data_IF_115048308451
#
_entry.id   IF_115048308451
#
_cell.length_a   1.000
_cell.length_b   1.000
_cell.length_c   1.000
_cell.angle_alpha   90.00
_cell.angle_beta   90.00
_cell.angle_gamma   90.00
#
_symmetry.space_group_name_H-M   'P 1'
#
loop_
_entity.id
_entity.type
_entity.pdbx_description
1 polymer ?
#
# COMPACT_ATOMS: atom_id res chain seq x y z
N UNK A 1 -4.85 32.00 -26.03
CA UNK A 1 -6.07 32.75 -24.86
C UNK A 1 -6.00 30.97 -24.17
N UNK A 2 -6.16 31.29 -22.59
CA UNK A 2 -6.65 30.70 -22.06
C UNK A 2 -7.56 29.25 -22.21
N UNK A 3 -7.11 28.12 -21.83
CA UNK A 3 -7.07 26.59 -22.79
C UNK A 3 -8.83 26.42 -21.74
N UNK A 4 -9.86 26.01 -22.24
CA UNK A 4 -10.96 24.96 -20.61
C UNK A 4 -10.32 24.21 -20.51
N UNK A 5 -11.23 23.63 -19.52
CA UNK A 5 -10.87 22.44 -18.56
C UNK A 5 -11.02 21.24 -19.49
N UNK A 6 -12.23 21.36 -20.72
CA UNK A 6 -12.68 20.07 -21.56
C UNK A 6 -10.76 20.23 -22.44
N UNK A 7 -10.47 21.27 -22.87
CA UNK A 7 -9.55 21.52 -24.41
C UNK A 7 -8.40 20.70 -23.11
N UNK A 8 -8.24 20.83 -22.01
CA UNK A 8 -6.66 20.66 -21.06
C UNK A 8 -6.64 19.16 -21.20
N UNK A 9 -7.65 18.63 -21.08
CA UNK A 9 -8.18 17.37 -20.67
C UNK A 9 -7.87 16.68 -22.00
N UNK A 10 -8.72 16.96 -22.91
CA UNK A 10 -8.62 16.30 -24.68
C UNK A 10 -7.43 16.09 -24.80
N UNK A 11 -6.20 17.43 -24.38
CA UNK A 11 -4.61 17.74 -25.06
C UNK A 11 -4.30 16.73 -24.10
N UNK A 12 -3.98 16.40 -22.85
CA UNK A 12 -3.32 15.35 -21.98
C UNK A 12 -4.16 14.25 -22.30
N UNK A 13 -5.33 13.81 -22.50
CA UNK A 13 -5.64 12.48 -23.00
C UNK A 13 -5.08 12.00 -24.29
N UNK A 14 -4.95 13.07 -25.27
CA UNK A 14 -4.04 12.73 -26.60
C UNK A 14 -2.13 12.34 -25.96
N UNK A 15 -1.75 13.08 -25.26
CA UNK A 15 -0.30 12.95 -24.70
C UNK A 15 -0.10 11.59 -24.00
N UNK A 16 -0.79 11.62 -23.47
CA UNK A 16 -1.19 9.99 -22.62
C UNK A 16 -1.21 8.64 -23.47
N UNK A 17 -2.15 9.31 -24.31
CA UNK A 17 -2.46 7.87 -25.28
C UNK A 17 -1.19 7.71 -26.06
N UNK A 18 -0.42 8.42 -26.83
CA UNK A 18 1.04 8.64 -27.33
C UNK A 18 1.72 7.71 -26.37
N UNK A 19 1.89 7.94 -25.27
CA UNK A 19 2.66 7.59 -24.43
C UNK A 19 2.37 6.08 -24.28
N UNK A 20 1.38 5.41 -24.59
CA UNK A 20 0.81 3.98 -24.11
C UNK A 20 0.02 4.15 -22.76
N UNK A 21 -0.09 5.24 -21.69
CA UNK A 21 -0.99 5.41 -20.72
C UNK A 21 -1.86 4.64 -20.74
N UNK A 22 -2.60 3.37 -20.39
CA UNK A 22 -4.40 2.79 -20.25
C UNK A 22 -4.69 4.20 -19.68
N UNK A 23 -6.26 3.99 -20.25
CA UNK A 23 -7.36 4.83 -19.69
C UNK A 23 -6.77 6.19 -19.69
N UNK A 24 -6.24 7.05 -20.56
CA UNK A 24 -5.26 7.98 -20.56
C UNK A 24 -6.54 9.76 -20.29
N UNK A 25 -7.75 9.33 -20.36
CA UNK A 25 -8.57 10.34 -20.94
C UNK A 25 -9.20 10.60 -18.72
N UNK A 26 -8.99 9.30 -18.60
CA UNK A 26 -9.27 9.47 -16.34
C UNK A 26 -8.67 9.92 -16.33
N UNK A 27 -6.86 9.51 -16.54
CA UNK A 27 -5.74 9.61 -15.95
C UNK A 27 -5.61 11.05 -16.00
N UNK A 28 -5.51 12.12 -16.96
CA UNK A 28 -5.55 13.64 -17.50
C UNK A 28 -6.67 14.20 -16.66
N UNK A 29 -8.07 13.65 -16.57
CA UNK A 29 -8.95 14.30 -15.61
C UNK A 29 -8.42 14.49 -14.55
N UNK A 30 -7.86 13.21 -14.06
CA UNK A 30 -7.67 13.09 -12.23
C UNK A 30 -6.33 14.53 -12.32
N UNK A 31 -5.57 13.81 -12.71
CA UNK A 31 -4.71 15.18 -12.76
C UNK A 31 -4.94 16.02 -12.59
N UNK A 32 -5.59 16.84 -13.64
CA UNK A 32 -5.95 18.27 -13.56
C UNK A 32 -6.89 18.62 -12.56
N UNK A 33 -7.61 17.43 -11.57
CA UNK A 33 -8.26 17.49 -10.65
C UNK A 33 -7.97 18.08 -9.73
N UNK A 34 -6.71 17.08 -9.34
CA UNK A 34 -5.45 17.34 -8.23
C UNK A 34 -5.17 18.73 -8.48
N UNK A 35 -4.90 19.08 -9.35
CA UNK A 35 -4.12 20.11 -9.86
C UNK A 35 -5.02 21.62 -9.66
N UNK A 36 -6.39 21.49 -9.93
CA UNK A 36 -7.64 22.62 -9.65
C UNK A 36 -7.65 22.53 -7.74
N UNK A 37 -7.50 21.12 -7.67
CA UNK A 37 -7.97 21.40 -5.53
C UNK A 37 -9.57 21.16 -6.12
N UNK A 38 -10.13 20.13 -7.33
CA UNK A 38 -11.67 19.96 -7.06
C UNK A 38 -11.90 18.26 -7.36
N UNK A 39 -13.07 18.28 -7.38
CA UNK A 39 -13.46 16.72 -7.32
C UNK A 39 -13.63 16.75 -8.56
N UNK A 40 -14.13 15.31 -9.29
CA UNK A 40 -14.46 15.07 -10.60
C UNK A 40 -16.10 15.93 -11.14
N UNK A 41 -16.76 15.67 -10.42
CA UNK A 41 -18.56 16.53 -9.90
C UNK A 41 -17.84 17.90 -10.66
N UNK A 42 -16.93 18.44 -10.28
CA UNK A 42 -16.76 19.80 -10.62
C UNK A 42 -16.14 19.72 -12.41
N UNK A 43 -14.78 18.64 -12.08
CA UNK A 43 -14.38 18.80 -13.84
C UNK A 43 -15.55 18.86 -15.23
N UNK A 44 -16.39 18.10 -14.63
CA UNK A 44 -17.19 17.52 -15.59
C UNK A 44 -18.49 18.55 -15.69
N UNK A 45 -19.02 19.47 -14.70
CA UNK A 45 -20.21 20.64 -14.64
C UNK A 45 -19.01 22.03 -15.36
N UNK A 46 -18.24 21.92 -15.05
CA UNK A 46 -17.30 23.77 -15.45
C UNK A 46 -16.26 23.10 -16.43
N UNK A 47 -16.70 22.33 -17.52
CA UNK A 47 -16.10 21.79 -18.53
C UNK A 47 -15.49 23.15 -19.56
N UNK A 48 -16.42 23.86 -19.79
CA UNK A 48 -15.80 24.91 -20.74
C UNK A 48 -14.69 26.44 -19.72
N UNK A 49 -14.82 26.31 -18.29
CA UNK A 49 -14.42 26.89 -17.60
C UNK A 49 -12.84 27.31 -17.92
N UNK A 50 -12.23 28.40 -18.35
CA UNK A 50 -10.46 28.30 -18.81
C UNK A 50 -9.54 28.07 -16.96
N UNK A 51 -8.45 27.36 -17.31
CA UNK A 51 -7.46 26.89 -16.78
C UNK A 51 -6.05 28.38 -16.72
N UNK A 52 -5.80 28.71 -15.41
CA UNK A 52 -4.42 29.80 -16.40
C UNK A 52 -3.39 29.19 -16.76
N UNK A 53 -2.53 30.38 -17.19
CA UNK A 53 -1.60 29.82 -18.03
C UNK A 53 -0.52 29.24 -16.77
N UNK A 54 -0.22 29.25 -15.51
CA UNK A 54 0.24 29.20 -14.10
C UNK A 54 -0.01 27.57 -14.54
N UNK A 55 -1.54 27.06 -14.43
CA UNK A 55 -2.09 25.96 -14.30
C UNK A 55 -1.91 25.12 -15.61
N UNK A 56 -2.10 25.96 -16.15
CA UNK A 56 -1.52 24.61 -17.89
C UNK A 56 -0.29 24.19 -18.27
N UNK A 57 1.05 25.53 -17.47
CA UNK A 57 2.10 24.79 -17.30
C UNK A 57 2.23 23.53 -16.58
N UNK A 58 1.73 23.47 -14.84
CA UNK A 58 2.14 22.62 -13.79
C UNK A 58 1.25 21.46 -14.58
N UNK A 59 0.57 21.90 -15.08
CA UNK A 59 -0.48 20.11 -15.71
C UNK A 59 0.56 19.72 -16.93
N UNK A 60 1.05 20.44 -17.79
CA UNK A 60 2.12 19.64 -18.83
C UNK A 60 3.06 19.12 -18.21
N UNK A 61 3.90 19.84 -16.86
CA UNK A 61 4.59 19.15 -16.38
C UNK A 61 3.91 17.30 -15.90
N UNK A 62 2.64 17.70 -15.05
CA UNK A 62 2.20 16.66 -14.78
C UNK A 62 2.01 15.21 -15.78
N UNK A 63 1.62 15.82 -16.97
CA UNK A 63 1.47 14.99 -18.33
C UNK A 63 2.82 14.31 -18.72
N UNK A 64 3.85 15.72 -18.98
CA UNK A 64 5.45 14.89 -18.65
C UNK A 64 6.08 13.92 -17.92
N UNK A 65 5.77 14.01 -16.51
CA UNK A 65 6.38 13.26 -15.82
C UNK A 65 5.07 11.29 -15.87
N UNK A 66 3.94 11.18 -16.35
CA UNK A 66 3.16 10.86 -16.22
C UNK A 66 2.93 9.90 -17.87
N UNK A 67 3.27 10.89 -18.57
CA UNK A 67 4.23 10.12 -20.23
C UNK A 67 5.51 8.80 -19.90
N UNK A 68 6.44 9.63 -19.15
CA UNK A 68 7.56 9.11 -19.07
C UNK A 68 7.37 7.86 -18.38
N UNK A 69 5.90 7.31 -17.64
CA UNK A 69 6.06 6.55 -16.65
C UNK A 69 5.58 6.28 -14.81
N UNK A 70 6.20 7.72 -14.77
CA UNK A 70 5.75 7.92 -13.43
C UNK A 70 4.62 7.80 -12.72
N UNK A 71 4.48 6.92 -11.50
CA UNK A 71 2.60 6.89 -11.39
C UNK A 71 2.05 7.86 -11.09
N UNK A 72 0.40 8.34 -11.12
CA UNK A 72 -0.27 9.86 -11.14
C UNK A 72 -0.19 9.75 -9.39
N UNK A 73 -0.48 8.37 -8.49
CA UNK A 73 0.17 8.50 -6.97
C UNK A 73 1.41 9.53 -6.74
N UNK A 74 2.63 9.00 -7.37
CA UNK A 74 3.89 9.49 -6.73
C UNK A 74 3.32 11.32 -7.64
N UNK A 75 2.93 11.78 -8.58
CA UNK A 75 2.84 12.71 -9.13
C UNK A 75 1.87 14.08 -8.19
N UNK A 76 0.95 13.15 -7.14
CA UNK A 76 -0.17 14.04 -6.83
C UNK A 76 0.56 14.04 -5.73
N UNK A 77 1.67 12.80 -4.97
CA UNK A 77 2.10 12.18 -3.31
C UNK A 77 0.96 11.68 -2.79
N UNK A 78 0.05 11.14 -3.20
CA UNK A 78 -1.35 11.00 -2.10
C UNK A 78 -1.84 9.97 -3.23
N UNK A 79 -2.62 8.99 -2.19
CA UNK A 79 -3.29 7.65 -2.39
C UNK A 79 -4.11 7.06 -1.78
N UNK A 80 -5.54 7.03 -1.97
CA UNK A 80 -6.74 6.44 -1.22
C UNK A 80 -6.60 5.07 -0.92
N UNK A 81 -6.58 4.57 0.42
CA UNK A 81 -6.58 3.61 0.65
C UNK A 81 -7.77 3.12 2.18
N UNK A 82 -8.72 2.34 2.01
CA UNK A 82 -9.71 1.75 2.96
C UNK A 82 -10.45 3.29 3.25
N UNK A 83 -10.61 4.63 2.65
CA UNK A 83 -10.97 5.71 3.04
C UNK A 83 -10.00 6.64 3.58
N UNK A 84 -8.92 6.44 3.47
CA UNK A 84 -8.23 7.60 4.31
C UNK A 84 -7.02 7.54 3.64
N UNK A 85 -7.01 8.94 2.81
CA UNK A 85 -5.94 9.41 2.18
C UNK A 85 -4.33 9.67 2.83
N UNK A 86 -3.34 8.60 2.28
CA UNK A 86 -1.98 8.46 2.23
C UNK A 86 -1.02 9.24 1.26
N UNK A 87 0.03 10.26 2.49
CA UNK A 87 1.05 10.26 1.65
C UNK A 87 1.97 9.49 0.83
N UNK A 88 2.23 9.33 -0.42
CA UNK A 88 3.37 8.36 -1.22
C UNK A 88 4.63 8.99 -1.92
N UNK A 89 5.20 8.60 -1.80
CA UNK A 89 6.56 9.04 -2.53
C UNK A 89 7.25 7.88 -3.08
N UNK A 90 8.37 7.89 -3.89
CA UNK A 90 9.21 6.84 -4.73
C UNK A 90 9.83 5.96 -3.32
N UNK A 91 9.48 6.39 -2.23
CA UNK A 91 10.16 5.85 -1.16
C UNK A 91 9.50 4.75 -0.23
N UNK A 92 7.85 4.44 -0.67
CA UNK A 92 6.91 3.82 -0.17
C UNK A 92 6.53 3.05 -1.83
N UNK A 93 5.88 1.60 -1.31
CA UNK A 93 4.80 0.58 -2.52
C UNK A 93 4.12 2.06 -2.08
N UNK A 94 3.39 2.31 -3.22
CA UNK A 94 1.82 2.75 -3.41
C UNK A 94 1.00 1.17 -2.62
N UNK A 95 0.08 1.97 -2.20
CA UNK A 95 -1.01 1.03 -1.13
C UNK A 95 -2.07 0.10 -2.26
N UNK A 96 -2.51 -0.93 -2.64
CA UNK A 96 -3.07 -1.76 -3.23
C UNK A 96 -4.68 -1.86 -2.81
N UNK A 97 -5.46 -1.89 -3.79
CA UNK A 97 -6.94 -2.18 -3.17
C UNK A 97 -6.91 -3.86 -2.60
N UNK A 98 -6.30 -4.51 -3.27
CA UNK A 98 -6.35 -5.69 -2.45
C UNK A 98 -5.67 -6.11 -1.17
N UNK A 99 -4.87 -5.52 -0.62
CA UNK A 99 -4.11 -4.56 0.64
C UNK A 99 -5.28 -4.39 1.37
N UNK A 100 -6.52 -4.42 1.15
CA UNK A 100 -7.73 -3.92 1.73
C UNK A 100 -8.37 -5.35 2.60
N UNK A 101 -8.21 -6.30 2.04
CA UNK A 101 -8.64 -7.78 2.25
C UNK A 101 -7.80 -7.59 3.52
N UNK A 102 -6.79 -7.39 4.53
CA UNK A 102 -5.91 -7.81 5.25
C UNK A 102 -6.70 -6.98 6.40
N UNK A 103 -7.02 -5.89 6.12
CA UNK A 103 -7.11 -5.33 6.86
C UNK A 103 -8.64 -5.80 7.41
N UNK A 104 -9.93 -6.37 5.96
CA UNK A 104 -11.07 -6.65 6.46
C UNK A 104 -10.61 -8.10 7.07
N UNK A 105 -9.88 -8.92 7.04
CA UNK A 105 -9.54 -9.84 7.80
C UNK A 105 -9.58 -9.75 9.25
N UNK A 106 -8.63 -8.83 9.73
CA UNK A 106 -7.75 -8.55 10.95
C UNK A 106 -8.58 -7.93 11.43
N UNK A 107 -9.96 -6.81 11.51
CA UNK A 107 -11.80 -6.91 11.75
C UNK A 107 -12.16 -8.06 12.20
N UNK A 108 -12.30 -8.69 11.34
CA UNK A 108 -13.06 -10.03 11.49
C UNK A 108 -12.51 -10.58 12.25
N UNK A 109 -11.39 -10.76 12.60
CA UNK A 109 -10.57 -11.79 13.73
C UNK A 109 -10.40 -11.81 14.99
N UNK A 110 -10.65 -10.13 14.94
CA UNK A 110 -9.84 -9.35 16.65
C UNK A 110 -10.98 -8.70 16.89
N UNK A 111 -12.18 -8.27 16.37
CA UNK A 111 -13.32 -7.66 16.72
C UNK A 111 -12.75 -6.21 16.85
N UNK A 112 -13.46 -5.11 16.99
CA UNK A 112 -13.14 -3.36 16.98
C UNK A 112 -13.35 -3.05 18.52
N UNK A 113 -13.93 -3.63 19.58
CA UNK A 113 -14.07 -3.40 20.87
C UNK A 113 -12.77 -3.77 21.76
N UNK A 114 -12.17 -4.69 21.04
CA UNK A 114 -10.87 -5.39 22.19
C UNK A 114 -9.45 -4.28 22.13
N UNK A 115 -8.62 -4.19 23.34
CA UNK A 115 -7.59 -3.79 23.55
C UNK A 115 -6.74 -4.92 22.64
N UNK A 116 -6.10 -4.53 21.52
CA UNK A 116 -5.29 -5.10 20.51
C UNK A 116 -4.05 -4.62 20.44
N UNK A 117 -2.86 -5.60 20.71
CA UNK A 117 -1.24 -5.01 20.55
C UNK A 117 -1.31 -5.72 18.99
N UNK A 118 -0.58 -4.94 18.00
CA UNK A 118 -0.11 -5.30 16.99
C UNK A 118 1.49 -5.26 15.97
N UNK A 119 1.83 -5.34 15.74
CA UNK A 119 2.84 -5.19 14.58
C UNK A 119 2.58 -5.47 13.18
N UNK A 120 3.08 -3.90 12.30
CA UNK A 120 3.00 -4.19 11.13
C UNK A 120 4.45 -4.26 10.61
N UNK A 121 4.70 -5.41 9.82
CA UNK A 121 6.26 -5.70 9.39
C UNK A 121 6.06 -5.53 7.70
N UNK A 122 7.10 -4.76 7.50
CA UNK A 122 7.16 -4.13 5.69
C UNK A 122 5.80 -2.68 5.72
N UNK A 123 6.10 -1.80 7.07
CA UNK A 123 5.28 -0.73 6.84
C UNK A 123 4.36 0.46 5.67
N UNK A 124 5.87 0.26 4.90
CA UNK A 124 5.80 1.19 3.88
C UNK A 124 5.18 2.83 4.57
N UNK A 125 3.87 3.07 3.79
CA UNK A 125 3.39 4.32 3.81
C UNK A 125 2.66 4.51 5.27
N UNK A 126 2.56 3.23 6.19
CA UNK A 126 1.62 2.92 7.48
C UNK A 126 0.50 2.85 7.18
N UNK A 127 -0.39 2.57 5.76
CA UNK A 127 -1.75 2.36 5.23
C UNK A 127 -2.28 1.18 6.45
N UNK A 128 -1.57 0.13 6.37
CA UNK A 128 -2.29 -0.88 7.25
C UNK A 128 -2.40 -0.92 8.58
N UNK A 129 -0.96 -0.17 9.34
CA UNK A 129 -1.11 -0.04 10.70
C UNK A 129 -2.02 1.22 10.96
N UNK A 130 -2.14 2.28 10.38
CA UNK A 130 -2.62 3.55 10.89
C UNK A 130 -4.39 2.91 10.23
N UNK A 131 -4.60 2.36 9.54
CA UNK A 131 -5.93 2.22 9.03
C UNK A 131 -6.96 1.13 9.85
N UNK A 132 -5.77 0.01 10.87
CA UNK A 132 -5.97 -0.77 12.08
C UNK A 132 -6.19 -0.08 13.36
N UNK A 133 -5.76 1.41 13.63
CA UNK A 133 -5.82 1.98 14.50
C UNK A 133 -7.11 3.04 14.18
N UNK A 134 -7.35 3.18 13.54
CA UNK A 134 -8.69 3.86 13.32
C UNK A 134 -10.19 2.90 13.37
N UNK A 135 -9.78 1.77 13.36
CA UNK A 135 -10.89 0.43 13.08
C UNK A 135 -10.91 0.12 14.67
N UNK A 136 -9.27 0.63 15.24
CA UNK A 136 -9.70 -0.38 16.98
C UNK A 136 -8.97 1.01 17.67
N UNK A 137 -10.13 1.61 18.37
CA UNK A 137 -10.09 2.84 18.96
C UNK A 137 -8.85 2.61 19.95
N UNK A 138 -9.09 1.13 20.97
CA UNK A 138 -8.12 0.94 21.84
C UNK A 138 -6.73 0.38 21.46
N UNK A 139 -6.30 0.19 20.44
CA UNK A 139 -5.48 -0.59 19.72
C UNK A 139 -4.25 0.38 20.03
N UNK A 140 -2.77 -0.52 20.03
CA UNK A 140 -1.32 0.42 19.86
C UNK A 140 -0.76 -0.49 19.01
N UNK A 141 -0.06 -0.19 18.12
CA UNK A 141 1.14 -0.67 17.16
C UNK A 141 2.50 -0.81 17.44
N UNK A 142 3.24 -1.56 16.93
CA UNK A 142 4.88 -1.36 16.40
C UNK A 142 4.27 -1.36 14.87
N UNK A 143 4.99 -0.41 14.24
CA UNK A 143 5.20 -0.43 12.26
C UNK A 143 6.91 -0.58 12.44
N UNK A 144 7.29 -1.44 11.65
CA UNK A 144 8.44 -2.10 11.71
C UNK A 144 8.93 -1.49 10.28
N UNK A 145 9.59 -1.20 9.55
CA UNK A 145 10.28 -0.92 8.46
C UNK A 145 11.82 -0.84 8.26
N UNK A 146 12.37 -1.58 6.85
CA UNK A 146 13.95 -1.44 6.71
C UNK A 146 14.54 -0.08 6.23
N UNK A 147 13.62 0.53 5.46
CA UNK A 147 13.49 2.13 5.15
C UNK A 147 13.45 2.89 6.27
N UNK A 148 15.09 3.88 6.63
CA UNK A 148 13.83 5.02 7.10
C UNK A 148 13.15 5.91 6.49
N UNK A 149 13.34 6.20 5.39
CA UNK A 149 12.22 7.32 4.25
C UNK A 149 11.25 6.68 4.51
N UNK A 150 10.64 5.07 4.30
CA UNK A 150 9.46 5.04 4.68
C UNK A 150 8.51 5.18 5.80
N UNK A 151 9.80 5.01 6.99
CA UNK A 151 9.25 5.44 8.37
C UNK A 151 9.21 6.93 8.55
N UNK A 152 9.79 7.75 7.53
CA UNK A 152 9.70 9.11 7.71
C UNK A 152 8.10 9.53 7.32
N UNK A 153 7.87 8.40 5.82
CA UNK A 153 6.55 8.79 5.42
C UNK A 153 5.37 8.54 6.30
N UNK A 154 5.35 7.33 6.74
CA UNK A 154 4.29 6.23 8.10
C UNK A 154 4.00 7.46 9.00
N UNK A 155 5.44 8.06 9.11
CA UNK A 155 5.03 9.21 10.66
C UNK A 155 4.61 9.94 10.39
N UNK A 156 4.62 10.77 8.96
CA UNK A 156 3.74 12.02 8.35
C UNK A 156 2.00 11.49 8.18
N UNK A 157 1.95 10.13 7.52
CA UNK A 157 0.71 9.58 7.38
C UNK A 157 -0.65 9.43 9.11
N UNK A 158 0.78 9.20 10.03
CA UNK A 158 0.18 8.53 11.38
C UNK A 158 -0.14 10.21 12.25
N UNK A 159 0.16 11.06 11.96
CA UNK A 159 0.37 12.96 12.25
C UNK A 159 -0.98 13.21 11.36
N UNK A 160 -0.94 12.73 10.65
CA UNK A 160 -2.42 13.30 9.53
C UNK A 160 -3.68 12.74 10.01
N UNK A 161 -3.49 10.96 10.54
CA UNK A 161 -4.43 10.67 10.97
C UNK A 161 -4.80 10.39 12.15
N UNK A 162 -3.75 11.19 12.99
CA UNK A 162 -4.09 11.56 14.23
C UNK A 162 -4.01 10.25 15.30
N UNK A 163 -2.72 9.60 14.98
CA UNK A 163 -3.19 8.02 15.85
C UNK A 163 -1.33 8.13 16.34
N UNK A 164 -0.63 9.22 15.93
CA UNK A 164 0.48 9.29 16.76
C UNK A 164 1.22 8.82 17.99
N UNK A 165 -0.07 9.20 19.22
CA UNK A 165 0.36 8.59 20.54
C UNK A 165 0.27 7.42 21.00
N UNK A 166 -0.38 6.19 19.95
CA UNK A 166 -0.61 4.77 20.07
C UNK A 166 -0.04 4.30 18.98
N UNK A 167 0.96 4.46 17.98
CA UNK A 167 2.34 3.90 16.66
C UNK A 167 3.75 4.37 17.53
N UNK A 168 4.02 3.43 17.54
CA UNK A 168 5.69 3.60 17.43
C UNK A 168 6.62 2.81 16.17
N UNK A 169 7.45 3.49 15.81
CA UNK A 169 7.55 3.34 14.34
C UNK A 169 9.72 2.94 14.84
N UNK A 170 9.68 1.60 14.78
CA UNK A 170 10.77 0.74 14.78
C UNK A 170 11.52 0.50 13.38
N UNK A 171 13.12 1.04 13.09
CA UNK A 171 13.84 0.62 12.11
C UNK A 171 14.18 -1.02 12.33
N UNK A 172 13.93 -1.75 11.19
CA UNK A 172 14.12 -2.96 11.81
C UNK A 172 13.88 -3.69 10.45
N UNK A 173 14.93 -5.28 9.98
CA UNK A 173 14.81 -5.91 9.32
C UNK A 173 14.14 -7.39 9.58
N UNK A 174 12.79 -7.49 9.14
CA UNK A 174 11.91 -8.09 10.12
C UNK A 174 11.70 -8.10 11.49
N UNK A 175 11.59 -8.67 12.70
CA UNK A 175 12.10 -8.46 13.73
C UNK A 175 13.21 -8.24 14.54
N UNK A 176 14.06 -8.14 13.76
CA UNK A 176 15.42 -8.08 14.08
C UNK A 176 15.58 -7.12 15.40
N UNK A 177 15.12 -5.95 15.28
CA UNK A 177 15.08 -5.03 15.96
C UNK A 177 14.04 -4.52 16.82
N UNK A 178 13.49 -5.51 16.75
CA UNK A 178 12.25 -5.25 17.97
C UNK A 178 12.30 -5.69 19.08
N UNK A 179 11.94 -4.67 19.84
CA UNK A 179 11.54 -4.92 21.20
C UNK A 179 11.08 -6.24 21.74
N UNK A 180 11.53 -6.83 22.90
CA UNK A 180 10.88 -8.67 23.28
C UNK A 180 9.49 -8.23 24.04
N UNK A 181 8.72 -8.38 22.87
CA UNK A 181 7.21 -8.44 23.42
C UNK A 181 6.16 -9.20 22.37
N UNK A 182 5.08 -9.36 23.53
CA UNK A 182 4.39 -10.33 22.56
C UNK A 182 3.40 -9.73 21.81
N UNK A 183 2.50 -9.76 20.65
CA UNK A 183 1.17 -9.23 19.69
C UNK A 183 -0.05 -10.17 19.87
N UNK A 184 -1.21 -9.74 19.84
CA UNK A 184 -2.47 -10.26 19.85
C UNK A 184 -2.64 -10.40 18.12
N UNK A 185 -2.11 -9.56 17.47
CA UNK A 185 -1.61 -9.74 15.94
C UNK A 185 -0.74 -9.19 15.33
N UNK A 186 -0.01 -10.05 14.85
CA UNK A 186 0.58 -8.95 13.51
C UNK A 186 0.13 -9.41 11.90
N UNK A 187 0.34 -8.08 11.54
CA UNK A 187 0.43 -8.06 10.13
C UNK A 187 1.36 -7.89 8.96
N UNK A 188 1.41 -7.80 7.70
CA UNK A 188 2.55 -7.71 7.02
C UNK A 188 1.55 -7.65 5.50
N UNK A 189 1.88 -6.66 4.52
CA UNK A 189 2.28 -6.55 3.26
C UNK A 189 4.18 -6.45 2.72
N UNK A 190 4.19 -8.11 2.52
CA UNK A 190 5.39 -8.52 2.77
C UNK A 190 6.42 -8.00 0.93
N UNK A 191 7.41 -7.79 0.73
CA UNK A 191 7.78 -8.00 -0.85
C UNK A 191 7.71 -9.98 -1.50
N UNK A 192 6.99 -9.73 -2.30
CA UNK A 192 6.56 -10.92 -2.86
C UNK A 192 7.24 -11.24 -4.38
N UNK A 193 7.59 -10.81 -4.82
CA UNK A 193 8.11 -10.27 -6.62
C UNK A 193 9.25 -11.17 -6.51
N UNK A 194 9.45 -12.57 -7.07
CA UNK A 194 10.86 -12.99 -7.35
C UNK A 194 11.51 -12.40 -8.52
N UNK A 195 12.87 -11.83 -8.27
CA UNK A 195 13.91 -11.28 -8.76
C UNK A 195 13.97 -11.46 -9.79
N UNK A 196 13.79 -12.38 -11.01
CA UNK A 196 13.66 -12.76 -12.43
C UNK A 196 12.10 -12.22 -13.02
N UNK A 197 11.24 -12.18 -12.29
CA UNK A 197 9.59 -11.91 -12.61
C UNK A 197 9.81 -10.35 -12.63
N UNK A 198 10.77 -9.17 -11.66
CA UNK A 198 10.97 -7.97 -11.94
C UNK A 198 10.66 -7.43 -13.35
N UNK A 199 11.32 -7.33 -14.12
CA UNK A 199 11.19 -7.65 -15.73
C UNK A 199 10.04 -7.54 -16.61
N UNK A 200 9.28 -8.04 -16.04
CA UNK A 200 7.55 -8.66 -16.81
C UNK A 200 6.83 -7.63 -16.03
N UNK A 201 6.97 -7.16 -14.61
CA UNK A 201 6.35 -6.25 -13.80
C UNK A 201 6.01 -4.68 -14.88
N UNK A 202 4.73 -4.20 -14.60
CA UNK A 202 3.91 -3.10 -15.43
C UNK A 202 4.90 -1.78 -15.21
N UNK A 203 5.13 -1.11 -16.49
CA UNK A 203 6.79 0.12 -16.32
C UNK A 203 6.97 0.54 -15.19
N UNK A 204 5.73 1.57 -14.48
CA UNK A 204 5.19 2.30 -13.61
C UNK A 204 5.92 1.84 -12.10
N UNK A 205 5.58 0.20 -12.02
CA UNK A 205 5.84 -0.22 -10.80
C UNK A 205 7.10 -0.70 -10.75
N UNK A 206 8.03 -1.06 -11.88
CA UNK A 206 9.14 -1.52 -12.18
C UNK A 206 10.70 -0.34 -11.90
N UNK A 207 9.79 0.87 -12.70
CA UNK A 207 10.79 1.46 -12.50
C UNK A 207 10.84 2.77 -11.76
N UNK A 208 9.78 2.97 -11.20
CA UNK A 208 9.02 4.07 -10.40
C UNK A 208 9.31 3.67 -8.57
N UNK A 209 8.25 2.09 -8.30
CA UNK A 209 8.62 1.88 -6.80
C UNK A 209 9.33 0.79 -6.44
N UNK A 210 10.03 1.55 -5.21
CA UNK A 210 11.05 0.68 -4.43
C UNK A 210 11.29 -0.68 -4.63
N UNK A 211 12.46 -1.12 -5.29
CA UNK A 211 12.50 -2.57 -5.32
C UNK A 211 12.51 -3.36 -3.99
N UNK A 212 13.03 -2.61 -2.80
CA UNK A 212 12.91 -3.35 -1.58
C UNK A 212 11.61 -3.64 -0.83
N UNK A 213 10.50 -2.93 -1.76
CA UNK A 213 9.23 -3.25 -1.37
C UNK A 213 8.47 -4.31 -2.07
N UNK A 214 9.40 -4.39 -3.75
CA UNK A 214 9.02 -5.12 -4.81
C UNK A 214 9.38 -6.78 -3.98
N UNK A 215 10.95 -7.28 -4.07
CA UNK A 215 11.24 -8.52 -4.38
C UNK A 215 11.93 -9.49 -2.73
N UNK A 216 11.98 -10.51 -3.05
CA UNK A 216 11.82 -11.55 -2.39
C UNK A 216 12.97 -12.62 -2.64
N UNK A 217 14.17 -12.00 -3.15
CA UNK A 217 14.72 -13.52 -3.43
C UNK A 217 14.19 -14.03 -4.66
N UNK A 218 15.09 -15.43 -4.66
CA UNK A 218 14.75 -15.91 -5.93
C UNK A 218 13.40 -16.81 -6.68
N UNK A 219 12.62 -16.71 -5.42
CA UNK A 219 11.30 -16.94 -5.57
C UNK A 219 10.32 -16.35 -5.09
N UNK A 220 10.43 -14.96 -4.72
CA UNK A 220 9.77 -14.09 -3.81
C UNK A 220 9.60 -14.68 -2.64
N UNK A 221 9.72 -15.49 -1.73
CA UNK A 221 9.03 -16.17 -0.43
C UNK A 221 10.24 -15.79 0.54
N UNK A 222 11.04 -15.19 0.23
CA UNK A 222 12.27 -15.07 1.16
C UNK A 222 11.98 -14.17 2.72
N UNK A 223 11.21 -13.26 2.44
CA UNK A 223 10.19 -12.33 3.59
C UNK A 223 9.63 -13.63 4.14
N UNK A 224 8.58 -13.51 3.30
CA UNK A 224 7.32 -14.58 3.78
C UNK A 224 8.02 -15.63 4.54
N UNK A 225 9.44 -17.08 4.28
CA UNK A 225 9.49 -17.73 5.41
C UNK A 225 10.16 -17.10 6.79
N UNK A 226 10.67 -15.62 6.26
CA UNK A 226 11.52 -15.37 8.03
C UNK A 226 10.06 -14.64 8.58
N UNK A 227 9.01 -14.30 8.03
CA UNK A 227 7.67 -13.71 8.80
C UNK A 227 7.27 -14.96 9.29
N UNK A 228 6.63 -15.94 8.84
CA UNK A 228 6.20 -17.17 8.82
C UNK A 228 7.13 -17.87 10.40
N UNK A 229 8.47 -18.26 10.42
CA UNK A 229 9.58 -18.54 11.53
C UNK A 229 9.53 -17.98 12.78
N UNK A 230 9.57 -16.52 12.91
CA UNK A 230 9.92 -15.47 13.18
C UNK A 230 9.12 -15.16 14.10
N UNK A 231 7.29 -14.41 13.46
CA UNK A 231 6.35 -13.96 14.13
C UNK A 231 6.26 -14.87 15.22
N UNK A 232 6.14 -16.65 15.58
CA UNK A 232 6.03 -17.34 16.43
C UNK A 232 6.30 -16.57 18.17
N UNK A 233 7.53 -16.01 18.20
CA UNK A 233 8.50 -15.43 18.88
C UNK A 233 7.80 -14.32 19.52
N UNK A 234 6.93 -13.57 18.88
CA UNK A 234 6.65 -12.39 18.75
C UNK A 234 4.44 -12.12 19.22
N UNK A 235 3.98 -13.40 18.91
CA UNK A 235 2.88 -13.76 19.31
C UNK A 235 2.38 -14.42 20.38
N UNK A 236 1.23 -14.21 21.23
CA UNK A 236 0.68 -15.08 21.80
C UNK A 236 0.13 -16.01 21.63
N UNK A 237 -0.11 -17.10 22.28
CA UNK A 237 -1.17 -18.35 22.42
C UNK A 237 -2.32 -17.74 21.82
N UNK A 238 -2.56 -18.45 20.79
CA UNK A 238 -3.94 -18.17 20.03
C UNK A 238 -4.48 -16.59 19.19
N UNK A 239 -3.47 -15.91 19.31
CA UNK A 239 -2.68 -14.97 18.46
C UNK A 239 -2.66 -14.97 16.73
N UNK A 240 -2.55 -13.86 16.38
CA UNK A 240 -3.31 -14.45 14.55
C UNK A 240 -1.62 -13.56 13.76
N UNK A 241 -1.70 -14.24 12.74
CA UNK A 241 -0.74 -13.99 11.65
C UNK A 241 -1.34 -13.74 9.86
N UNK A 242 -1.57 -12.32 9.98
CA UNK A 242 -1.95 -11.88 8.52
C UNK A 242 -0.69 -11.77 7.51
N UNK A 243 -0.98 -11.87 6.21
CA UNK A 243 -0.03 -11.66 5.56
C UNK A 243 -0.41 -11.80 3.79
N UNK A 244 -0.46 -10.51 3.12
CA UNK A 244 -0.63 -10.64 1.36
C UNK A 244 0.29 -11.90 1.32
N UNK A 245 -0.29 -12.32 -0.12
CA UNK A 245 1.09 -13.16 -0.86
C UNK A 245 0.38 -12.53 -2.48
N UNK A 246 1.60 -13.55 -3.14
CA UNK A 246 1.34 -12.72 -4.98
C UNK A 246 0.57 -13.97 -5.48
N UNK A 247 0.14 -13.64 -6.29
CA UNK A 247 -1.05 -14.47 -7.19
C UNK A 247 -1.15 -16.30 -7.15
N UNK A 248 0.50 -16.60 -7.36
CA UNK A 248 0.52 -18.00 -7.02
C UNK A 248 1.20 -18.82 -6.37
N UNK A 249 1.46 -17.88 -5.06
CA UNK A 249 2.01 -18.39 -3.94
C UNK A 249 1.12 -19.26 -2.53
N UNK A 250 0.36 -19.39 -3.00
CA UNK A 250 -0.91 -20.05 -2.07
C UNK A 250 -0.38 -21.53 -1.47
N UNK A 251 0.22 -22.15 -2.36
CA UNK A 251 0.63 -23.37 -2.48
C UNK A 251 1.82 -23.58 -1.59
N UNK A 252 2.78 -23.15 -2.28
CA UNK A 252 4.06 -22.73 -1.75
C UNK A 252 4.57 -22.46 -0.59
N UNK A 253 3.39 -20.96 -0.04
CA UNK A 253 3.51 -20.83 1.24
C UNK A 253 2.48 -21.62 2.58
N UNK A 254 1.42 -22.66 1.61
CA UNK A 254 0.97 -23.70 2.50
C UNK A 254 2.38 -24.91 3.07
N UNK A 255 3.20 -24.84 1.93
CA UNK A 255 3.91 -25.65 2.70
C UNK A 255 5.18 -25.19 3.28
N UNK A 256 5.43 -24.03 3.83
CA UNK A 256 6.01 -22.91 5.11
C UNK A 256 5.64 -23.30 6.22
N UNK A 257 4.17 -23.65 6.29
CA UNK A 257 3.36 -23.47 7.45
C UNK A 257 3.83 -24.94 8.03
N UNK A 258 4.31 -24.43 9.11
CA UNK A 258 4.58 -25.78 10.45
C UNK A 258 3.01 -25.70 10.99
N UNK A 259 2.57 -27.14 10.84
CA UNK A 259 1.16 -27.68 11.65
C UNK A 259 1.09 -27.68 13.18
N UNK A 260 2.37 -27.93 13.56
CA UNK A 260 3.08 -27.62 14.92
C UNK A 260 2.65 -26.43 15.81
N UNK A 261 3.01 -25.43 15.16
CA UNK A 261 3.41 -23.78 15.58
C UNK A 261 1.86 -23.18 14.85
N UNK A 262 1.55 -23.52 13.95
CA UNK A 262 0.21 -23.09 13.38
C UNK A 262 -1.14 -23.41 12.76
N UNK A 263 -1.90 -23.10 13.00
CA UNK A 263 -3.27 -23.56 12.53
C UNK A 263 -3.81 -22.52 11.28
N UNK A 264 -3.61 -23.12 10.11
CA UNK A 264 -3.98 -22.38 9.13
C UNK A 264 -5.81 -21.99 9.28
N UNK A 265 -6.26 -21.26 9.16
CA UNK A 265 -7.27 -20.70 9.17
C UNK A 265 -8.14 -20.29 8.30
N UNK A 266 -8.00 -19.64 7.48
CA UNK A 266 -8.36 -19.34 5.72
C UNK A 266 -7.33 -18.53 5.04
N UNK A 267 -7.37 -18.60 3.85
CA UNK A 267 -6.86 -17.86 2.52
C UNK A 267 -7.82 -16.83 1.93
N UNK A 268 -8.17 -15.95 2.06
CA UNK A 268 -8.97 -14.76 1.49
C UNK A 268 -8.80 -14.72 -0.03
N UNK A 269 -9.68 -14.69 -0.91
CA UNK A 269 -9.58 -13.88 -1.83
C UNK A 269 -10.17 -13.09 -2.75
N UNK A 270 -9.65 -12.25 -3.55
CA UNK A 270 -9.69 -11.29 -4.07
C UNK A 270 -10.96 -11.43 -4.42
N UNK A 271 -11.72 -10.10 -5.19
CA UNK A 271 -13.39 -9.99 -6.27
C UNK A 271 -13.02 -11.14 -7.42
N UNK A 272 -11.39 -11.35 -7.54
CA UNK A 272 -11.62 -12.08 -8.78
C UNK A 272 -11.23 -13.52 -8.71
N UNK A 273 -11.49 -13.80 -7.05
CA UNK A 273 -11.51 -15.45 -6.82
C UNK A 273 -9.72 -15.71 -6.76
N UNK A 274 -8.81 -14.79 -6.53
CA UNK A 274 -7.20 -14.53 -6.52
C UNK A 274 -6.89 -14.84 -5.34
N UNK A 275 -6.32 -15.85 -4.52
CA UNK A 275 -5.74 -16.02 -2.88
C UNK A 275 -4.59 -14.67 -3.24
N UNK A 276 -4.98 -14.03 -2.04
CA UNK A 276 -4.62 -12.63 -1.25
C UNK A 276 -3.94 -12.67 0.01
N UNK A 277 -5.08 -13.07 1.23
CA UNK A 277 -4.39 -12.60 2.01
C UNK A 277 -4.38 -13.73 3.04
N UNK A 278 -3.15 -14.62 3.62
CA UNK A 278 -3.17 -16.07 4.25
C UNK A 278 -3.28 -15.34 6.25
N UNK A 279 -4.65 -16.13 6.47
CA UNK A 279 -4.62 -16.35 8.45
C UNK A 279 -4.39 -17.10 8.87
N UNK A 280 -3.22 -17.24 9.53
CA UNK A 280 -2.90 -18.24 10.55
C UNK A 280 -3.49 -17.75 12.24
N UNK A 281 -3.20 -18.73 13.02
CA UNK A 281 -3.47 -19.03 14.39
C UNK A 281 -1.74 -19.58 15.20
N UNK A 282 -1.22 -18.71 16.20
CA UNK A 282 -0.56 -19.40 16.89
C UNK A 282 -0.93 -20.14 17.70
N UNK A 283 -0.96 -21.53 17.60
CA UNK A 283 -0.85 -22.93 18.14
C UNK A 283 -0.60 -22.66 20.02
#
# INVERSE_FOLDING_TARGET
MPISIAEAILQGANKLRKAGVPEARREAGSLLAFLLDKDRTFILSHADDPISEEQETLFQEFLDSRALGEPAQYITGRQDFYGLEFEVTPAVLIPRPETELLIEAAIKLVGTEEKVSFCDVGTGSGCIAITLLTQFPQAHAIAIDVSTEALGIAKRNAARHRVTDRIEFVLSDCFASVPQQTFDLIVSNPPYVAEDAVATLQREVRDFEPRVALTAGADGLDVIRRLVTDAQRYLQHNAHLLFEIGFDQHEAVGNLVDAQVWELLDIHQDLQGIPRTVALRRR
#
